data_IF_017434530054
#
_entry.id   IF_017434530054
#
_cell.length_a   1.000
_cell.length_b   1.000
_cell.length_c   1.000
_cell.angle_alpha   90.00
_cell.angle_beta   90.00
_cell.angle_gamma   90.00
#
_symmetry.space_group_name_H-M   'P 1'
#
loop_
_entity.id
_entity.type
_entity.pdbx_description
1 polymer ?
#
# COMPACT_ATOMS: atom_id res chain seq x y z
N UNK A 1 3.94 -29.67 -32.06
CA UNK A 1 5.66 -29.35 -31.27
C UNK A 1 5.25 -28.31 -29.74
N UNK A 2 5.30 -29.09 -28.88
CA UNK A 2 4.67 -28.69 -27.10
C UNK A 2 6.07 -27.73 -26.90
N UNK A 3 5.81 -26.76 -26.06
CA UNK A 3 6.90 -25.96 -25.84
C UNK A 3 5.58 -25.53 -24.51
N UNK A 4 5.79 -26.47 -22.87
CA UNK A 4 6.76 -25.53 -21.60
C UNK A 4 5.92 -24.26 -21.59
N UNK A 5 6.04 -24.58 -20.03
CA UNK A 5 5.89 -24.47 -18.41
C UNK A 5 6.04 -23.19 -17.86
N UNK A 6 5.23 -22.35 -17.23
CA UNK A 6 5.86 -21.52 -16.14
C UNK A 6 5.79 -21.83 -14.78
N UNK A 7 6.53 -22.52 -14.43
CA UNK A 7 6.52 -22.64 -13.09
C UNK A 7 6.04 -21.94 -11.73
N UNK A 8 4.45 -21.99 -11.31
CA UNK A 8 4.47 -20.66 -10.54
C UNK A 8 5.15 -21.35 -9.22
N UNK A 9 6.29 -20.83 -8.74
CA UNK A 9 7.12 -20.74 -7.76
C UNK A 9 6.08 -20.04 -6.48
N UNK A 10 5.77 -21.03 -5.51
CA UNK A 10 4.69 -20.45 -4.05
C UNK A 10 5.70 -19.74 -3.76
N UNK A 11 5.49 -18.44 -3.62
CA UNK A 11 5.91 -17.12 -2.84
C UNK A 11 5.03 -17.54 -1.02
N UNK A 12 5.91 -17.24 -0.09
CA UNK A 12 5.90 -17.58 1.49
C UNK A 12 4.68 -15.95 1.61
N UNK A 13 4.06 -16.01 2.67
CA UNK A 13 3.16 -15.07 3.43
C UNK A 13 3.66 -13.63 3.09
N UNK A 14 3.61 -12.72 2.89
CA UNK A 14 3.37 -11.18 3.33
C UNK A 14 3.51 -11.16 4.52
N UNK A 15 4.26 -9.89 4.61
CA UNK A 15 4.41 -9.45 6.47
C UNK A 15 3.30 -9.17 7.00
N UNK A 16 2.18 -8.38 6.15
CA UNK A 16 0.89 -8.10 6.46
C UNK A 16 0.43 -9.90 6.56
N UNK A 17 0.47 -10.50 5.85
CA UNK A 17 -0.17 -11.93 5.97
C UNK A 17 0.15 -12.85 7.48
N UNK A 18 1.55 -12.99 7.81
CA UNK A 18 2.39 -13.51 9.21
C UNK A 18 2.10 -12.57 10.00
N UNK A 19 1.72 -11.07 10.15
CA UNK A 19 1.34 -10.77 10.99
C UNK A 19 -0.05 -10.76 11.29
N UNK A 20 -1.17 -10.83 10.77
CA UNK A 20 -2.33 -11.17 10.64
C UNK A 20 -2.28 -13.11 11.19
N UNK A 21 -1.37 -13.58 11.13
CA UNK A 21 -1.45 -15.29 11.71
C UNK A 21 -1.13 -15.28 13.52
N UNK A 22 -0.71 -13.99 13.84
CA UNK A 22 -0.17 -13.72 14.78
C UNK A 22 -1.18 -14.13 15.72
N UNK A 23 -0.48 -14.03 17.46
CA UNK A 23 -1.41 -13.91 18.89
C UNK A 23 -1.60 -12.74 18.81
N UNK A 24 -2.67 -11.82 18.97
CA UNK A 24 -3.25 -10.89 19.27
C UNK A 24 -1.97 -10.14 19.97
N UNK A 25 -1.54 -10.44 21.88
CA UNK A 25 -0.39 -10.11 22.25
C UNK A 25 0.69 -9.66 21.37
N UNK A 26 1.51 -10.62 20.60
CA UNK A 26 2.30 -10.97 19.63
C UNK A 26 2.25 -9.51 18.57
N UNK A 27 1.25 -9.82 17.81
CA UNK A 27 0.68 -8.64 17.00
C UNK A 27 1.71 -6.83 17.42
N UNK A 28 0.68 -6.99 18.83
CA UNK A 28 0.62 -5.50 19.64
C UNK A 28 1.93 -5.09 19.97
N UNK A 29 2.93 -5.93 20.93
CA UNK A 29 4.23 -5.89 20.95
C UNK A 29 4.98 -5.72 19.84
N UNK A 30 4.86 -6.24 18.71
CA UNK A 30 5.71 -6.25 17.41
C UNK A 30 5.22 -4.40 16.80
N UNK A 31 4.10 -4.04 16.87
CA UNK A 31 3.77 -2.70 16.23
C UNK A 31 4.14 -1.82 17.16
N UNK A 32 4.27 -1.94 18.15
CA UNK A 32 4.61 -1.01 19.62
C UNK A 32 6.28 -0.66 19.53
N UNK A 33 6.81 -1.57 19.29
CA UNK A 33 8.45 -1.52 18.93
C UNK A 33 9.11 -1.08 17.45
N UNK A 34 7.81 -1.68 16.56
CA UNK A 34 8.29 -0.95 15.39
C UNK A 34 8.27 0.36 15.47
N UNK A 35 7.14 1.06 15.75
CA UNK A 35 6.64 2.70 16.11
C UNK A 35 7.82 3.36 17.22
N UNK A 36 8.16 2.35 18.32
CA UNK A 36 8.93 2.82 18.79
C UNK A 36 10.66 2.95 18.06
N UNK A 37 10.56 2.28 16.86
CA UNK A 37 12.00 2.35 16.26
C UNK A 37 11.91 3.66 15.49
N UNK A 38 10.89 3.87 14.99
CA UNK A 38 10.55 4.79 14.09
C UNK A 38 10.71 6.36 14.58
N UNK A 39 10.12 6.45 15.86
CA UNK A 39 10.44 7.51 16.83
C UNK A 39 12.28 7.70 17.21
N UNK A 40 12.62 6.29 17.15
CA UNK A 40 14.17 6.68 17.56
C UNK A 40 15.11 7.30 16.14
N UNK A 41 14.37 6.39 15.01
CA UNK A 41 15.06 7.17 14.06
C UNK A 41 15.04 8.24 13.46
N UNK A 42 14.27 9.04 14.08
CA UNK A 42 13.59 10.24 13.70
C UNK A 42 12.49 10.57 12.70
N UNK A 43 12.14 9.72 12.70
CA UNK A 43 10.60 9.22 11.69
C UNK A 43 9.44 9.95 12.76
N UNK A 44 8.46 10.66 12.77
CA UNK A 44 7.46 11.14 13.58
C UNK A 44 6.00 9.75 12.74
N UNK A 45 5.29 9.01 13.54
CA UNK A 45 4.93 8.01 13.11
C UNK A 45 3.69 8.66 13.35
N UNK A 46 3.33 9.76 13.80
CA UNK A 46 1.65 10.74 14.00
C UNK A 46 1.89 12.08 13.60
N UNK A 47 2.09 12.60 12.06
CA UNK A 47 1.79 13.98 11.91
C UNK A 47 1.19 14.60 12.42
N UNK A 48 1.53 16.15 12.47
CA UNK A 48 0.08 16.58 12.78
C UNK A 48 -1.06 16.92 11.90
N UNK A 49 -0.28 17.18 10.87
CA UNK A 49 -1.06 17.60 9.31
C UNK A 49 -0.42 16.71 8.16
N UNK A 50 -1.67 16.25 7.55
CA UNK A 50 -0.98 16.09 6.22
C UNK A 50 -2.51 16.75 5.07
N UNK A 51 -1.39 16.98 4.00
CA UNK A 51 -2.61 18.14 2.88
C UNK A 51 -3.12 17.33 2.40
N UNK A 52 -4.84 17.07 2.07
CA UNK A 52 -5.25 16.49 1.49
C UNK A 52 -6.10 17.22 0.33
N UNK A 53 -5.90 16.88 -1.22
CA UNK A 53 -6.01 17.78 -2.69
C UNK A 53 -8.01 16.95 -2.73
N UNK A 54 -8.20 16.08 -2.37
CA UNK A 54 -9.23 15.31 -2.94
C UNK A 54 -9.97 14.17 -1.78
N UNK A 55 -11.12 13.99 -1.83
CA UNK A 55 -11.92 13.08 -0.74
C UNK A 55 -11.56 11.97 -1.64
N UNK A 56 -11.62 10.80 -1.23
CA UNK A 56 -12.07 9.36 -2.10
C UNK A 56 -13.61 9.51 -2.86
N UNK A 57 -14.75 9.86 -2.04
CA UNK A 57 -16.07 9.57 -3.17
C UNK A 57 -15.75 10.75 -4.22
N UNK A 58 -15.46 11.82 -4.09
CA UNK A 58 -15.18 12.99 -4.98
C UNK A 58 -13.93 12.53 -6.17
N UNK A 59 -12.81 12.07 -5.60
CA UNK A 59 -11.64 11.55 -6.51
C UNK A 59 -12.33 9.89 -7.28
N UNK A 60 -13.54 9.33 -7.04
CA UNK A 60 -14.22 8.46 -7.69
C UNK A 60 -14.83 9.04 -9.25
N UNK A 61 -15.89 9.80 -8.18
CA UNK A 61 -16.71 10.48 -9.19
C UNK A 61 -16.16 11.42 -10.56
N UNK A 62 -15.04 11.99 -10.07
CA UNK A 62 -14.46 12.78 -11.33
C UNK A 62 -13.47 11.78 -12.22
N UNK A 63 -13.39 10.22 -12.04
CA UNK A 63 -12.84 9.18 -12.99
C UNK A 63 -13.77 8.25 -13.25
N UNK A 64 -14.82 8.42 -13.01
CA UNK A 64 -15.87 7.30 -13.12
C UNK A 64 -15.80 7.27 -14.76
N UNK A 65 -14.98 7.61 -15.62
CA UNK A 65 -15.32 7.75 -16.98
C UNK A 65 -13.73 7.25 -17.79
N UNK A 66 -13.28 7.05 -16.79
CA UNK A 66 -11.81 6.71 -17.09
C UNK A 66 -11.59 4.70 -17.88
N UNK A 67 -10.99 4.72 -18.98
CA UNK A 67 -10.89 3.93 -20.15
C UNK A 67 -10.05 2.50 -18.97
N UNK A 68 -9.88 1.26 -19.45
CA UNK A 68 -9.09 0.67 -18.80
C UNK A 68 -8.03 0.57 -19.42
N UNK A 69 -6.78 0.86 -18.92
CA UNK A 69 -5.30 0.66 -18.90
C UNK A 69 -5.22 2.39 -19.37
N UNK A 70 -5.67 3.03 -18.94
CA UNK A 70 -5.16 4.88 -19.13
C UNK A 70 -4.45 4.90 -17.68
N UNK A 71 -3.72 5.53 -18.19
CA UNK A 71 -2.63 6.52 -16.72
C UNK A 71 -2.82 7.82 -16.73
N UNK A 72 -3.28 8.82 -16.44
CA UNK A 72 -3.75 9.79 -16.38
C UNK A 72 -2.30 10.79 -16.12
N UNK A 73 -2.01 11.51 -15.56
CA UNK A 73 -0.46 12.14 -15.16
C UNK A 73 -0.99 13.38 -13.80
N UNK A 74 -1.89 13.17 -13.82
CA UNK A 74 -2.96 14.37 -12.78
C UNK A 74 -1.91 13.61 -11.51
N UNK A 75 -1.21 14.55 -10.58
CA UNK A 75 -0.84 14.10 -9.14
C UNK A 75 -1.86 14.68 -8.21
N UNK A 76 -2.28 13.77 -7.77
CA UNK A 76 -3.48 14.21 -6.13
C UNK A 76 -2.80 13.62 -4.69
N UNK A 77 -3.25 14.45 -3.93
CA UNK A 77 -3.21 13.52 -2.62
C UNK A 77 -4.43 13.13 -1.63
N UNK A 78 -4.50 12.06 -1.10
CA UNK A 78 -5.45 11.02 -0.65
C UNK A 78 -4.98 10.68 0.80
N UNK A 79 -6.30 9.98 1.58
CA UNK A 79 -5.90 9.60 2.69
C UNK A 79 -7.37 8.74 3.05
N UNK A 80 -6.73 7.90 3.38
CA UNK A 80 -7.51 6.81 4.30
C UNK A 80 -6.90 5.69 4.96
N UNK A 81 -7.72 4.68 5.38
CA UNK A 81 -7.23 3.41 6.23
C UNK A 81 -7.04 2.40 4.73
N UNK A 82 -5.85 1.86 5.53
CA UNK A 82 -5.36 0.57 4.70
C UNK A 82 -6.34 -0.47 5.33
N UNK A 83 -6.88 -1.15 4.63
CA UNK A 83 -7.80 -2.51 4.59
C UNK A 83 -6.87 -3.60 4.19
N UNK A 84 -6.27 -3.72 3.41
CA UNK A 84 -5.29 -4.46 2.90
C UNK A 84 -3.96 -4.59 2.06
N UNK A 85 -3.07 -5.03 2.63
CA UNK A 85 -1.66 -4.63 1.46
C UNK A 85 -1.83 -6.00 0.95
N UNK A 86 -0.89 -6.14 -0.17
CA UNK A 86 -0.31 -7.27 -1.12
C UNK A 86 1.04 -6.98 -1.80
N UNK A 87 1.69 -7.39 -1.69
CA UNK A 87 3.35 -7.47 -2.84
C UNK A 87 3.27 -8.48 -3.88
N UNK A 88 3.97 -8.30 -4.57
CA UNK A 88 4.49 -9.28 -5.78
C UNK A 88 6.10 -8.61 -6.30
N UNK A 89 6.69 -8.67 -5.89
CA UNK A 89 8.04 -8.72 -6.23
C UNK A 89 8.37 -6.51 -5.66
N UNK A 90 7.99 -5.96 -7.25
CA UNK A 90 8.53 -4.71 -7.60
C UNK A 90 6.95 -3.88 -8.23
N UNK A 91 6.28 -4.30 -6.98
CA UNK A 91 4.68 -4.20 -7.34
C UNK A 91 4.10 -4.28 -6.04
N UNK A 92 3.36 -3.13 -5.44
CA UNK A 92 2.43 -3.45 -4.14
C UNK A 92 0.99 -3.04 -4.46
N UNK A 93 -0.32 -3.37 -4.10
CA UNK A 93 -1.66 -3.19 -3.95
C UNK A 93 -1.83 -2.70 -2.40
N UNK A 94 -2.59 -2.03 -2.01
CA UNK A 94 -2.92 -1.59 -1.33
C UNK A 94 -5.16 -1.12 -1.37
N UNK A 95 -5.56 -1.79 -0.76
CA UNK A 95 -7.26 -0.97 -0.57
C UNK A 95 -7.20 0.21 0.71
N UNK A 96 -7.48 1.17 0.09
CA UNK A 96 -7.16 2.80 0.87
C UNK A 96 -9.16 2.47 1.24
N UNK A 97 -9.64 2.83 2.30
CA UNK A 97 -10.71 3.07 2.70
C UNK A 97 -10.96 4.29 3.21
N UNK A 98 -11.84 5.45 3.19
CA UNK A 98 -12.39 6.48 3.41
C UNK A 98 -14.11 6.74 3.07
N UNK A 99 -15.18 6.92 3.69
CA UNK A 99 -15.80 7.73 3.98
C UNK A 99 -17.18 6.28 3.56
N UNK A 100 -17.09 5.10 3.70
CA UNK A 100 -17.61 4.27 3.39
C UNK A 100 -17.37 3.82 1.87
N UNK A 101 -15.93 4.77 1.09
CA UNK A 101 -15.50 3.96 -0.14
C UNK A 101 -14.35 3.32 -0.50
N UNK A 102 -14.32 2.61 -1.28
CA UNK A 102 -12.71 2.02 -1.55
C UNK A 102 -12.12 2.40 -2.77
N UNK A 103 -11.04 2.64 -3.19
CA UNK A 103 -10.18 3.01 -3.84
C UNK A 103 -9.29 1.62 -3.71
N UNK A 104 -8.18 1.40 -4.77
CA UNK A 104 -7.37 0.76 -5.38
C UNK A 104 -5.90 1.51 -4.99
N UNK A 105 -4.75 1.54 -4.29
CA UNK A 105 -3.37 2.15 -4.62
C UNK A 105 -2.54 0.96 -5.64
N UNK A 106 -1.87 1.30 -6.64
CA UNK A 106 -0.86 0.42 -7.17
C UNK A 106 0.08 1.21 -7.11
N UNK A 107 0.93 1.09 -5.88
CA UNK A 107 2.50 1.23 -6.14
C UNK A 107 3.46 0.65 -6.63
N UNK A 108 3.96 1.29 -8.28
CA UNK A 108 5.20 0.23 -8.65
C UNK A 108 6.96 0.89 -8.38
N UNK A 109 7.40 -0.10 -8.87
CA UNK A 109 8.96 1.02 -8.31
C UNK A 109 9.39 1.79 -9.51
N UNK A 110 9.21 1.34 -10.51
CA UNK A 110 9.67 2.73 -12.05
C UNK A 110 8.71 3.83 -11.62
N UNK A 111 7.30 4.22 -10.85
CA UNK A 111 7.11 5.06 -10.63
C UNK A 111 7.27 5.67 -9.22
N UNK A 112 7.59 4.88 -8.13
CA UNK A 112 7.78 5.43 -7.23
C UNK A 112 9.04 6.68 -7.24
N UNK A 113 8.85 7.47 -6.00
CA UNK A 113 9.66 8.58 -6.16
C UNK A 113 11.70 8.35 -5.60
N UNK A 114 11.61 6.77 -5.36
CA UNK A 114 13.49 7.10 -4.62
C UNK A 114 12.74 5.19 -4.70
N UNK A 115 14.03 4.58 -5.39
CA UNK A 115 13.91 2.77 -5.36
C UNK A 115 14.04 2.26 -3.90
N UNK A 116 15.15 2.63 -3.29
CA UNK A 116 16.13 2.58 -2.09
C UNK A 116 14.52 2.50 -1.01
N UNK A 117 14.09 3.99 -1.02
CA UNK A 117 12.66 3.84 -0.25
C UNK A 117 11.26 2.94 -0.52
N UNK A 118 11.21 2.44 -1.96
CA UNK A 118 10.19 1.63 -1.94
C UNK A 118 10.37 0.33 -1.06
N UNK A 119 11.22 -0.06 -0.62
CA UNK A 119 11.36 -1.21 0.06
C UNK A 119 12.04 -1.14 1.94
N UNK A 120 11.89 0.25 1.84
CA UNK A 120 11.58 0.92 3.71
C UNK A 120 9.92 0.43 3.56
N UNK A 121 9.08 0.25 2.90
CA UNK A 121 7.78 0.35 3.08
C UNK A 121 6.95 -0.66 4.05
#
# INVERSE_FOLDING_TARGET
GEAQGGGGGKKGPSQAELDEELDPTQYFANRTAAIQQMEASGVNPYPHKFQIDVLLPKYIQDHEDVEPGTRKADLVSVAGRVRSARGQGKLYFYDLVADGVKIQVMSDLKTYEDEEKFFEV
#
